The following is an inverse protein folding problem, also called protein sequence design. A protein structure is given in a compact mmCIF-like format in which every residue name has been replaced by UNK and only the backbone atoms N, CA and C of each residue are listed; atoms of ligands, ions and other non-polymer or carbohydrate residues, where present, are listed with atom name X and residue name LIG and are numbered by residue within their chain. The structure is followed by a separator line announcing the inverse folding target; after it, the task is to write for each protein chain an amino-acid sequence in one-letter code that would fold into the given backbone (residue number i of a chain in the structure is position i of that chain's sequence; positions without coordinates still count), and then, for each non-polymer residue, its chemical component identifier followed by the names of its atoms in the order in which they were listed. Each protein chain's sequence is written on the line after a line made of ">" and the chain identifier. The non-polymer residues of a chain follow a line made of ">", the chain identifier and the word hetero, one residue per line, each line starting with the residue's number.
data_IF_625189442484
#
_entry.id   IF_625189442484
#
_cell.length_a   1.000
_cell.length_b   1.000
_cell.length_c   1.000
_cell.angle_alpha   90.00
_cell.angle_beta   90.00
_cell.angle_gamma   90.00
#
_symmetry.space_group_name_H-M   'P 1'
#
loop_
_entity.id
_entity.type
_entity.pdbx_description
1 polymer ?
#
# COMPACT_ATOMS: atom_id res chain seq x y z
N UNK A 1 19.79 12.22 17.64
CA UNK A 1 19.31 11.78 17.52
C UNK A 1 19.00 10.48 16.64
N UNK A 2 18.72 9.49 16.90
CA UNK A 2 18.84 8.01 16.19
C UNK A 2 17.43 8.05 14.98
N UNK A 3 17.78 8.09 13.88
CA UNK A 3 17.05 8.30 13.07
C UNK A 3 16.05 7.36 13.21
N UNK A 4 15.00 7.63 13.06
CA UNK A 4 13.44 6.41 13.55
C UNK A 4 13.65 5.44 12.14
N UNK A 5 13.16 4.22 12.85
CA UNK A 5 13.89 3.16 12.19
C UNK A 5 12.71 2.94 10.94
N UNK A 6 13.13 2.97 10.09
CA UNK A 6 12.54 2.41 8.61
C UNK A 6 11.37 0.98 8.46
N UNK A 7 10.09 1.37 8.64
CA UNK A 7 9.12 0.50 8.46
C UNK A 7 8.48 -0.06 7.20
N UNK A 8 8.64 -1.06 6.29
CA UNK A 8 8.39 -1.35 5.13
C UNK A 8 6.83 -2.05 5.30
N UNK A 9 6.23 -1.43 5.11
CA UNK A 9 4.17 -1.97 4.76
C UNK A 9 3.80 -2.62 3.73
N UNK A 10 4.03 -4.32 3.68
CA UNK A 10 4.05 -5.12 2.54
C UNK A 10 2.48 -5.07 2.13
N UNK A 11 1.98 -4.87 1.38
CA UNK A 11 0.06 -5.33 0.70
C UNK A 11 0.30 -6.36 -0.25
N UNK A 12 0.37 -7.88 0.15
CA UNK A 12 -0.37 -8.45 -1.13
C UNK A 12 -1.65 -8.15 -1.06
N UNK A 13 -2.13 -8.10 -2.43
CA UNK A 13 -3.01 -8.17 -2.97
C UNK A 13 -3.51 -9.11 -4.54
N UNK A 14 -4.93 -9.59 -4.21
CA UNK A 14 -5.50 -9.74 -5.69
C UNK A 14 -6.90 -9.88 -5.69
N UNK A 15 -7.43 -9.07 -6.74
CA UNK A 15 -9.27 -8.72 -6.98
C UNK A 15 -9.20 -7.77 -5.37
N UNK A 16 -8.71 -7.01 -5.53
CA UNK A 16 -9.11 -5.73 -4.51
C UNK A 16 -9.81 -4.80 -4.50
N UNK A 17 -9.96 -4.36 -5.64
CA UNK A 17 -10.60 -3.00 -6.37
C UNK A 17 -11.40 -2.21 -5.59
N UNK A 18 -11.94 -3.05 -4.55
CA UNK A 18 -13.07 -2.32 -3.64
C UNK A 18 -12.52 -1.57 -2.39
N UNK A 19 -11.65 -2.12 -2.28
CA UNK A 19 -10.51 -1.88 -0.91
C UNK A 19 -9.45 -1.23 -1.06
N UNK A 20 -8.54 -1.53 -1.98
CA UNK A 20 -7.44 -1.50 -2.26
C UNK A 20 -7.22 0.17 -1.53
N UNK A 21 -7.53 1.54 -2.25
CA UNK A 21 -7.70 2.82 -2.41
C UNK A 21 -7.32 2.85 -0.87
N UNK A 22 -8.29 2.42 -0.08
CA UNK A 22 -8.87 2.77 1.38
C UNK A 22 -7.76 2.74 1.93
N UNK A 23 -6.70 0.85 1.85
CA UNK A 23 -5.82 0.66 2.47
C UNK A 23 -4.79 1.48 2.32
N UNK A 24 -4.40 1.83 1.00
CA UNK A 24 -3.25 2.37 0.52
C UNK A 24 -3.53 4.07 1.64
N UNK A 25 -4.59 4.04 1.20
CA UNK A 25 -4.77 5.88 1.73
C UNK A 25 -4.66 5.82 3.44
N UNK A 26 -4.82 4.47 4.37
CA UNK A 26 -5.20 4.43 5.61
C UNK A 26 -3.85 4.73 5.81
N UNK A 27 -2.71 3.86 5.46
CA UNK A 27 -1.08 3.37 5.26
C UNK A 27 -0.65 4.92 5.08
N UNK A 28 -0.67 5.64 4.11
CA UNK A 28 0.17 7.23 3.75
C UNK A 28 -0.46 7.81 4.73
N UNK A 29 -1.35 7.89 5.99
CA UNK A 29 -2.04 8.80 7.19
C UNK A 29 -1.42 8.45 8.22
N UNK A 30 -0.83 7.79 8.48
CA UNK A 30 0.08 7.00 9.69
C UNK A 30 0.50 8.25 10.23
N UNK A 31 0.37 8.20 11.76
CA UNK A 31 1.24 9.05 12.39
C UNK A 31 2.50 8.88 12.25
N UNK A 32 2.79 7.81 12.51
CA UNK A 32 4.36 7.68 12.03
C UNK A 32 4.87 7.62 9.93
N UNK A 33 5.95 8.25 10.08
CA UNK A 33 6.43 8.55 8.48
C UNK A 33 7.41 8.41 8.04
N UNK A 34 8.08 7.27 8.66
CA UNK A 34 9.44 6.94 8.15
C UNK A 34 8.30 5.70 7.35
N UNK A 35 8.03 5.40 6.35
CA UNK A 35 7.20 4.64 5.47
C UNK A 35 7.71 3.94 4.22
N UNK A 36 8.03 3.02 3.81
CA UNK A 36 8.49 2.16 2.57
C UNK A 36 6.96 1.22 2.64
N UNK A 37 6.05 1.82 1.41
CA UNK A 37 5.05 0.98 1.36
C UNK A 37 5.30 0.29 -0.43
N UNK A 38 4.77 -1.25 0.05
CA UNK A 38 5.13 -2.21 -1.03
C UNK A 38 4.11 -3.31 -1.57
N UNK A 39 3.02 -2.62 -2.56
CA UNK A 39 2.48 -3.14 -2.71
C UNK A 39 1.91 -4.39 -3.97
N UNK A 40 1.57 -5.76 -3.55
CA UNK A 40 2.03 -7.03 -4.69
C UNK A 40 0.80 -7.39 -5.04
N UNK A 41 0.55 -6.86 -6.43
CA UNK A 41 -0.68 -7.60 -6.94
C UNK A 41 -0.22 -8.90 -7.81
N UNK A 42 -0.97 -9.91 -6.91
CA UNK A 42 -0.95 -11.34 -7.23
C UNK A 42 -1.68 -11.56 -8.68
N UNK A 43 -1.44 -10.70 -9.84
CA UNK A 43 -2.32 -11.17 -11.07
C UNK A 43 -3.50 -10.88 -11.28
N UNK A 44 -4.16 -9.55 -10.45
CA UNK A 44 -5.62 -9.45 -10.31
C UNK A 44 -6.02 -9.45 -11.83
N UNK A 45 -7.40 -9.53 -11.53
CA UNK A 45 -8.26 -9.74 -12.99
C UNK A 45 -8.94 -8.70 -13.05
N UNK A 46 -9.51 -7.81 -11.93
CA UNK A 46 -10.31 -6.84 -12.38
C UNK A 46 -9.46 -5.62 -11.85
N UNK A 47 -9.98 -4.11 -11.83
CA UNK A 47 -9.48 -2.70 -11.95
C UNK A 47 -8.45 -2.66 -10.37
N UNK A 48 -8.24 -3.60 -9.42
CA UNK A 48 -6.89 -3.57 -8.64
C UNK A 48 -5.19 -3.19 -9.24
N UNK A 49 -4.89 -3.90 -10.33
CA UNK A 49 -3.67 -3.52 -10.63
C UNK A 49 -4.07 -1.37 -11.37
N UNK A 50 -4.78 -1.40 -12.26
CA UNK A 50 -5.06 0.71 -12.38
C UNK A 50 -4.80 1.24 -11.13
N UNK A 51 -5.66 0.67 -10.20
CA UNK A 51 -5.92 1.22 -9.07
C UNK A 51 -4.91 1.54 -8.19
N UNK A 52 -3.71 0.57 -8.17
CA UNK A 52 -2.51 0.51 -7.00
C UNK A 52 -1.60 1.49 -7.90
N UNK A 53 -1.47 1.82 -8.98
CA UNK A 53 -0.89 2.75 -10.43
C UNK A 53 -1.29 4.08 -10.04
N UNK A 54 -1.92 4.71 -9.31
CA UNK A 54 -2.67 5.99 -8.84
C UNK A 54 -1.47 6.49 -7.78
N UNK A 55 -0.46 5.41 -7.42
CA UNK A 55 0.24 5.81 -5.72
C UNK A 55 1.54 6.26 -6.42
#
# INVERSE_FOLDING_TARGET
>A
MEGKDLISVVIPIFNGELYVKACIENVLSQSYKNLEIIVVDDGSRDATAELTGLY
#
